data_IF_057592973055
#
_entry.id   IF_057592973055
#
_cell.length_a   1.000
_cell.length_b   1.000
_cell.length_c   1.000
_cell.angle_alpha   90.00
_cell.angle_beta   90.00
_cell.angle_gamma   90.00
#
_symmetry.space_group_name_H-M   'P 1'
#
loop_
_entity.id
_entity.type
_entity.pdbx_description
1 polymer ?
#
# COMPACT_ATOMS: atom_id res chain seq x y z
N UNK A 1 -1.44 8.56 8.99
CA UNK A 1 -1.32 7.26 8.19
C UNK A 1 0.21 7.91 7.55
N UNK A 2 0.54 6.46 6.78
CA UNK A 2 1.76 6.84 5.75
C UNK A 2 0.94 7.48 4.73
N UNK A 3 1.53 8.64 4.03
CA UNK A 3 0.98 9.22 2.69
C UNK A 3 1.99 8.27 1.34
N UNK A 4 1.30 8.45 0.13
CA UNK A 4 1.86 7.81 -0.52
C UNK A 4 3.53 7.93 -1.20
N UNK A 5 3.64 8.63 -1.01
CA UNK A 5 5.17 9.59 -0.79
C UNK A 5 6.04 8.98 0.02
N UNK A 6 5.60 9.29 0.88
CA UNK A 6 6.27 8.28 2.49
C UNK A 6 6.02 6.71 2.06
N UNK A 7 5.34 6.66 1.64
CA UNK A 7 5.73 4.63 1.14
C UNK A 7 6.55 4.53 0.23
N UNK A 8 7.01 5.38 -0.81
CA UNK A 8 7.71 5.11 -1.95
C UNK A 8 8.90 5.72 -0.95
N UNK A 9 9.25 6.56 -0.99
CA UNK A 9 10.63 6.72 0.22
C UNK A 9 11.21 6.04 1.21
N UNK A 10 9.91 4.92 1.39
CA UNK A 10 10.16 3.79 2.39
C UNK A 10 10.69 2.86 1.36
N UNK A 11 11.03 2.71 0.27
CA UNK A 11 11.42 1.33 -0.47
C UNK A 11 12.93 2.01 -1.36
N UNK A 12 13.80 2.84 -0.31
CA UNK A 12 14.65 3.10 -0.89
C UNK A 12 15.54 2.62 0.73
N UNK A 13 15.26 2.09 1.73
CA UNK A 13 15.68 1.94 2.89
C UNK A 13 16.62 0.26 2.47
N UNK A 14 17.56 0.56 1.40
CA UNK A 14 18.89 -0.22 1.40
C UNK A 14 18.23 -1.93 1.43
N UNK A 15 17.24 -2.29 0.79
CA UNK A 15 17.08 -3.51 0.42
C UNK A 15 17.40 -4.23 -0.58
N UNK A 16 17.81 -5.66 -0.56
CA UNK A 16 18.58 -6.23 -1.91
C UNK A 16 17.78 -6.28 -2.74
N UNK A 17 17.19 -5.85 -4.61
CA UNK A 17 16.45 -6.50 -4.85
C UNK A 17 17.05 -6.89 -6.21
N UNK A 18 16.40 -8.04 -6.85
CA UNK A 18 17.07 -8.44 -7.89
C UNK A 18 15.60 -8.72 -9.15
N UNK A 19 16.03 -8.52 -10.57
CA UNK A 19 15.41 -8.52 -11.57
C UNK A 19 15.98 -9.27 -12.58
N UNK A 20 15.44 -10.44 -13.04
CA UNK A 20 15.96 -11.13 -13.89
C UNK A 20 17.45 -11.58 -13.94
N UNK A 21 17.91 -11.79 -12.61
CA UNK A 21 19.24 -12.19 -11.98
C UNK A 21 20.57 -10.84 -11.95
N UNK A 22 19.95 -10.00 -12.10
CA UNK A 22 20.95 -8.39 -11.81
C UNK A 22 20.05 -7.56 -10.28
N UNK A 23 21.28 -7.28 -9.68
CA UNK A 23 21.15 -6.31 -8.74
C UNK A 23 20.07 -5.46 -9.37
N UNK A 24 19.04 -4.61 -8.63
CA UNK A 24 18.44 -3.16 -8.80
C UNK A 24 18.94 -2.75 -7.94
N UNK A 25 19.64 -1.26 -8.02
CA UNK A 25 19.82 -0.75 -6.98
C UNK A 25 19.07 0.30 -6.52
N UNK A 26 18.21 1.18 -7.79
CA UNK A 26 17.24 1.75 -7.67
C UNK A 26 15.90 0.78 -8.55
N UNK A 27 14.90 0.88 -7.51
CA UNK A 27 13.32 -0.01 -7.51
C UNK A 27 12.57 0.67 -8.42
N UNK A 28 12.41 2.52 -7.92
CA UNK A 28 11.19 2.96 -9.07
C UNK A 28 11.99 3.51 -10.13
N UNK A 29 13.57 3.27 -10.64
CA UNK A 29 13.93 3.30 -11.99
C UNK A 29 13.58 1.88 -12.69
N UNK A 30 13.25 0.79 -12.38
CA UNK A 30 12.65 0.05 -13.21
C UNK A 30 10.89 0.00 -13.43
N UNK A 31 10.71 0.30 -14.06
CA UNK A 31 9.36 -0.09 -14.43
C UNK A 31 8.32 -1.38 -14.21
N UNK A 32 9.08 -2.49 -14.09
CA UNK A 32 8.64 -3.47 -13.62
C UNK A 32 8.03 -3.32 -11.61
N UNK A 33 8.72 -2.47 -11.59
CA UNK A 33 8.61 -1.78 -9.81
C UNK A 33 7.78 -0.63 -9.99
N UNK A 34 7.98 0.26 -10.40
CA UNK A 34 7.48 1.46 -10.32
C UNK A 34 6.01 1.51 -10.86
N UNK A 35 5.44 1.12 -11.53
CA UNK A 35 4.02 0.88 -11.78
C UNK A 35 3.32 0.10 -10.73
N UNK A 36 3.59 -1.07 -10.01
CA UNK A 36 2.92 -1.43 -8.96
C UNK A 36 3.15 -0.41 -7.56
N UNK A 37 4.28 -0.24 -7.42
CA UNK A 37 4.41 1.09 -6.26
C UNK A 37 3.98 2.20 -6.72
N UNK A 38 3.78 2.82 -7.43
CA UNK A 38 2.91 3.62 -7.62
C UNK A 38 1.14 3.15 -7.54
N UNK A 39 0.56 2.57 -7.74
CA UNK A 39 -0.48 2.08 -7.03
C UNK A 39 -0.91 1.47 -6.36
N UNK A 40 0.49 1.14 -4.99
CA UNK A 40 0.46 0.77 -3.47
C UNK A 40 0.44 2.54 -3.17
N UNK A 41 1.17 2.88 -3.49
CA UNK A 41 1.30 4.36 -3.28
C UNK A 41 -0.24 5.05 -3.20
N UNK A 42 -1.10 4.66 -4.21
CA UNK A 42 -2.23 5.77 -4.21
C UNK A 42 -3.20 5.12 -3.55
N UNK A 43 -3.08 4.00 -3.18
CA UNK A 43 -3.50 3.42 -1.92
C UNK A 43 -3.56 3.68 -0.33
N UNK A 44 -2.25 4.01 -0.52
CA UNK A 44 -1.72 4.92 0.80
C UNK A 44 -2.91 6.17 0.71
N UNK A 45 -2.42 6.97 -0.01
CA UNK A 45 -3.19 8.56 -0.03
C UNK A 45 -4.50 8.35 -0.12
N UNK A 46 -5.64 7.66 -0.77
CA UNK A 46 -6.92 6.71 -0.95
C UNK A 46 -7.17 6.46 0.92
N UNK A 47 -6.62 5.91 1.38
CA UNK A 47 -6.85 5.62 3.11
C UNK A 47 -6.09 6.29 3.91
N UNK A 48 -4.92 7.88 3.85
CA UNK A 48 -4.70 8.84 4.43
C UNK A 48 -5.83 9.20 5.27
N UNK A 49 -5.32 9.23 6.74
CA UNK A 49 -5.81 10.36 7.62
C UNK A 49 -4.83 10.67 8.45
N UNK A 50 -4.81 11.90 8.73
CA UNK A 50 -3.98 12.65 9.96
C UNK A 50 -4.46 12.54 11.30
N UNK A 51 -5.65 11.55 11.81
CA UNK A 51 -5.77 11.96 13.37
C UNK A 51 -4.93 10.45 13.85
N UNK A 52 -4.63 10.84 15.23
CA UNK A 52 -4.04 10.58 16.14
C UNK A 52 -3.67 9.12 16.20
N UNK A 53 -5.17 8.15 16.06
CA UNK A 53 -5.56 7.38 16.50
C UNK A 53 -5.85 6.13 14.95
N UNK A 54 -5.45 7.17 13.50
CA UNK A 54 -6.06 6.75 12.48
C UNK A 54 -5.19 5.48 12.21
N UNK A 55 -6.06 3.97 11.96
CA UNK A 55 -6.26 2.79 11.38
C UNK A 55 -6.55 2.78 9.94
N UNK A 56 -5.56 1.97 9.38
CA UNK A 56 -6.36 1.65 7.90
C UNK A 56 -7.11 0.92 7.73
N UNK A 57 -8.40 1.35 7.24
CA UNK A 57 -10.03 0.38 6.98
C UNK A 57 -9.37 -0.30 6.55
N UNK A 58 -8.37 -1.03 5.56
CA UNK A 58 -8.36 -2.71 5.27
C UNK A 58 -7.68 -3.41 6.55
N UNK A 59 -7.58 -3.35 7.93
CA UNK A 59 -6.83 -4.11 8.55
C UNK A 59 -7.38 -4.03 9.81
N UNK A 60 -8.74 -3.82 9.69
CA UNK A 60 -9.92 -3.84 10.46
C UNK A 60 -10.51 -5.59 10.19
N UNK A 61 -10.32 -6.10 11.28
CA UNK A 61 -11.02 -7.48 11.51
C UNK A 61 -12.31 -7.95 12.28
N UNK A 62 -13.57 -8.12 11.20
CA UNK A 62 -14.60 -8.21 11.57
C UNK A 62 -14.72 -9.61 13.08
N UNK A 63 -15.79 -9.11 13.55
CA UNK A 63 -16.02 -10.47 15.05
C UNK A 63 -17.20 -10.72 15.25
N UNK A 64 -17.62 -10.56 13.34
CA UNK A 64 -19.64 -11.17 13.39
C UNK A 64 -20.14 -11.18 12.05
N UNK A 65 -20.72 -11.32 11.13
CA UNK A 65 -21.13 -11.70 10.23
C UNK A 65 -21.72 -10.17 9.84
N UNK A 66 -22.55 -9.54 10.78
CA UNK A 66 -23.06 -8.38 10.35
C UNK A 66 -21.92 -7.49 10.34
N UNK A 67 -20.74 -7.43 10.86
CA UNK A 67 -19.45 -6.24 10.46
C UNK A 67 -18.74 -6.94 9.53
N UNK A 68 -18.47 -8.09 9.15
CA UNK A 68 -18.55 -8.45 7.76
C UNK A 68 -18.74 -7.70 6.58
N UNK A 69 -20.47 -7.80 6.79
CA UNK A 69 -21.61 -7.46 5.53
C UNK A 69 -20.81 -6.04 5.36
N UNK A 70 -20.43 -5.08 6.64
CA UNK A 70 -21.12 -3.10 6.49
C UNK A 70 -19.11 -3.48 5.87
N UNK A 71 -18.39 -4.35 5.80
CA UNK A 71 -17.15 -4.52 5.17
C UNK A 71 -16.89 -4.79 3.38
N UNK A 72 -17.91 -5.20 3.31
CA UNK A 72 -17.41 -5.22 1.75
C UNK A 72 -17.56 -4.20 0.55
N UNK A 73 -17.87 -2.93 0.68
CA UNK A 73 -18.12 -1.56 0.17
C UNK A 73 -16.40 -1.22 0.19
N UNK A 74 -16.25 -1.13 1.64
CA UNK A 74 -14.65 -1.10 1.93
C UNK A 74 -13.64 -2.01 0.97
N UNK A 75 -13.96 -3.32 1.06
CA UNK A 75 -13.06 -3.97 0.57
C UNK A 75 -13.12 -4.23 -1.23
N UNK A 76 -14.31 -4.09 -1.79
CA UNK A 76 -14.19 -4.23 -3.22
C UNK A 76 -13.78 -2.68 -3.69
N UNK A 77 -13.89 -1.91 -2.89
CA UNK A 77 -13.44 -0.26 -3.41
C UNK A 77 -11.62 -0.20 -3.65
N UNK A 78 -10.97 -1.48 -3.42
CA UNK A 78 -9.74 -1.78 -3.25
C UNK A 78 -9.15 -2.46 -4.39
N UNK A 79 -10.07 -3.06 -4.87
CA UNK A 79 -9.76 -4.26 -6.52
C UNK A 79 -10.06 -3.08 -7.53
N UNK A 80 -8.42 -2.69 -7.52
CA UNK A 80 -8.06 -1.71 -8.86
C UNK A 80 -8.80 -2.29 -10.26
#
# INVERSE_FOLDING_TARGET
MLTGQQYLDSLNAGRTTYLHGRRVDDLLAETAFAVPAQAIAQGYDNCYSDADDAVNPYIFAPRSIEEMRSRTDVLTGMDM
#
